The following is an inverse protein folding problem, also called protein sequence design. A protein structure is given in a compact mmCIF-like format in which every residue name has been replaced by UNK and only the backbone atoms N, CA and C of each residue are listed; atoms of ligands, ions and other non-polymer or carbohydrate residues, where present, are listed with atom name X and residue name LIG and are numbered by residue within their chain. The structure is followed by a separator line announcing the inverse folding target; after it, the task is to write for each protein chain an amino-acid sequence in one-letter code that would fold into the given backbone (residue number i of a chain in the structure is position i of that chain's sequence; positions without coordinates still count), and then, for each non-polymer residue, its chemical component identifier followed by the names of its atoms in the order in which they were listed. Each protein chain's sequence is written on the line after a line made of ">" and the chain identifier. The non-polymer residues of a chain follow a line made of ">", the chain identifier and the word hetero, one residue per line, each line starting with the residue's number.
data_IF_715006960787
#
_entry.id   IF_715006960787
#
_cell.length_a   1.000
_cell.length_b   1.000
_cell.length_c   1.000
_cell.angle_alpha   90.00
_cell.angle_beta   90.00
_cell.angle_gamma   90.00
#
_symmetry.space_group_name_H-M   'P 1'
#
loop_
_entity.id
_entity.type
_entity.pdbx_description
1 polymer ?
#
# COMPACT_ATOMS: atom_id res chain seq x y z
N UNK A 1 12.12 -47.02 57.50
CA UNK A 1 11.90 -46.14 56.71
C UNK A 1 10.63 -45.68 56.18
N UNK A 2 9.45 -45.06 57.53
CA UNK A 2 9.56 -42.89 57.34
C UNK A 2 8.52 -42.31 56.69
N UNK A 3 7.34 -42.43 57.14
CA UNK A 3 6.12 -41.71 57.21
C UNK A 3 5.29 -40.91 56.44
N UNK A 4 4.01 -40.98 56.72
CA UNK A 4 3.17 -40.86 55.94
C UNK A 4 3.32 -39.07 55.33
N UNK A 5 2.66 -38.94 54.32
CA UNK A 5 2.07 -37.00 54.47
C UNK A 5 0.77 -37.20 52.91
N UNK A 6 -0.11 -36.82 54.06
CA UNK A 6 -0.95 -36.00 54.60
C UNK A 6 -1.67 -35.10 53.00
N UNK A 7 -3.15 -34.47 52.91
CA UNK A 7 -3.54 -34.10 51.80
C UNK A 7 -3.28 -32.79 51.17
N UNK A 8 -3.28 -31.76 50.25
CA UNK A 8 -3.28 -30.06 49.64
C UNK A 8 -4.85 -30.34 49.59
N UNK A 9 -5.14 -29.55 50.29
CA UNK A 9 -6.50 -28.49 49.81
C UNK A 9 -5.93 -27.19 49.65
N UNK A 10 -6.93 -26.49 48.51
CA UNK A 10 -7.18 -25.32 48.75
C UNK A 10 -8.17 -25.14 47.00
N UNK A 11 -9.24 -24.94 47.46
CA UNK A 11 -10.14 -24.02 47.51
C UNK A 11 -9.50 -22.46 47.01
N UNK A 12 -10.10 -22.22 45.92
CA UNK A 12 -10.96 -20.62 45.86
C UNK A 12 -12.18 -20.77 44.89
N UNK A 13 -13.34 -20.75 44.76
CA UNK A 13 -14.14 -19.71 44.59
C UNK A 13 -14.24 -18.42 44.91
N UNK A 14 -14.28 -17.43 44.22
CA UNK A 14 -14.64 -16.14 44.35
C UNK A 14 -15.59 -16.31 43.57
N UNK A 15 -17.03 -16.28 43.42
CA UNK A 15 -18.17 -15.61 43.17
C UNK A 15 -18.12 -14.22 43.42
N UNK A 16 -18.14 -12.64 42.73
CA UNK A 16 -18.81 -11.79 43.36
C UNK A 16 -19.92 -11.38 42.39
N UNK A 17 -21.03 -11.03 42.25
CA UNK A 17 -21.62 -10.47 41.80
C UNK A 17 -22.00 -8.97 42.23
N UNK A 18 -21.80 -7.87 41.35
CA UNK A 18 -21.68 -6.88 41.60
C UNK A 18 -22.58 -5.56 40.66
N UNK A 19 -23.68 -5.97 40.31
CA UNK A 19 -24.78 -4.67 39.92
C UNK A 19 -24.75 -3.63 40.80
N UNK A 20 -24.33 -2.33 40.72
CA UNK A 20 -24.99 -1.52 41.04
C UNK A 20 -24.57 -0.28 40.29
N UNK A 21 -25.90 0.07 39.62
CA UNK A 21 -25.94 1.18 39.69
C UNK A 21 -26.25 2.40 40.88
N UNK A 22 -25.65 3.32 40.68
CA UNK A 22 -25.96 4.79 41.77
C UNK A 22 -25.16 5.95 40.90
N UNK A 23 -25.92 7.19 40.34
CA UNK A 23 -26.12 8.03 40.61
C UNK A 23 -24.92 9.06 41.24
N UNK A 24 -24.80 10.13 40.05
CA UNK A 24 -25.08 11.58 39.58
C UNK A 24 -24.74 12.49 41.16
N UNK A 25 -23.77 13.31 40.55
CA UNK A 25 -24.65 14.48 40.42
C UNK A 25 -23.10 16.09 40.17
N UNK A 26 -23.38 16.51 39.25
CA UNK A 26 -23.12 17.86 38.65
C UNK A 26 -21.77 18.67 38.91
N UNK A 27 -21.24 19.04 38.21
CA UNK A 27 -21.16 20.43 37.71
C UNK A 27 -20.36 21.66 38.91
N UNK A 28 -19.11 22.04 38.78
CA UNK A 28 -19.02 23.50 38.15
C UNK A 28 -17.61 23.84 38.41
N UNK A 29 -16.70 24.98 37.61
CA UNK A 29 -17.22 25.71 36.36
C UNK A 29 -15.58 26.37 36.07
N UNK A 30 -15.24 26.77 34.80
CA UNK A 30 -15.70 28.00 34.30
C UNK A 30 -14.65 28.05 32.80
N UNK A 31 -15.38 28.41 31.48
CA UNK A 31 -16.22 29.10 31.84
C UNK A 31 -16.79 29.64 29.95
N UNK A 32 -17.48 29.27 29.55
CA UNK A 32 -18.24 30.26 28.13
C UNK A 32 -18.25 30.54 26.99
N UNK A 33 -18.57 29.94 26.39
CA UNK A 33 -19.60 30.42 25.64
C UNK A 33 -19.60 31.64 24.20
N UNK A 34 -19.86 30.88 23.09
CA UNK A 34 -20.93 31.20 22.20
C UNK A 34 -20.91 30.94 21.15
N UNK A 35 -22.02 30.94 20.10
CA UNK A 35 -22.53 30.52 18.84
C UNK A 35 -22.34 31.64 17.93
N UNK A 36 -22.24 31.26 16.33
CA UNK A 36 -22.84 31.79 14.98
C UNK A 36 -22.27 31.10 14.20
N UNK A 37 -23.65 30.16 13.27
CA UNK A 37 -24.69 31.32 12.56
C UNK A 37 -24.44 31.18 11.06
N UNK A 38 -25.12 30.76 10.18
CA UNK A 38 -24.98 31.33 9.22
C UNK A 38 -24.80 32.76 8.71
N UNK A 39 -24.03 33.42 7.64
CA UNK A 39 -24.31 34.35 7.40
C UNK A 39 -23.29 34.97 6.22
N UNK A 40 -24.15 34.97 5.45
CA UNK A 40 -24.22 36.06 3.99
C UNK A 40 -23.72 37.31 3.74
N UNK A 41 -22.18 37.75 3.43
CA UNK A 41 -22.10 39.05 2.91
C UNK A 41 -20.65 39.71 3.04
N UNK A 42 -20.20 40.01 2.06
CA UNK A 42 -18.55 40.47 2.25
C UNK A 42 -18.21 41.53 2.29
N UNK A 43 -16.38 41.75 2.34
CA UNK A 43 -16.28 43.05 2.33
C UNK A 43 -14.64 42.94 1.34
N UNK A 44 -14.52 43.42 0.37
CA UNK A 44 -13.79 44.02 -0.34
C UNK A 44 -12.58 45.31 0.09
N UNK A 45 -10.99 44.73 0.25
CA UNK A 45 -9.99 45.71 -0.10
C UNK A 45 -8.49 44.90 -0.01
N UNK A 46 -7.61 44.90 -0.53
CA UNK A 46 -6.77 45.46 -1.05
C UNK A 46 -5.24 45.83 -0.51
N UNK A 47 -4.40 45.66 -1.14
CA UNK A 47 -3.00 46.13 -0.67
C UNK A 47 -2.60 45.04 0.06
N UNK A 48 -1.29 44.65 -0.13
CA UNK A 48 0.15 45.28 -1.51
C UNK A 48 1.54 44.43 -0.96
N UNK A 49 2.20 44.44 -2.11
CA UNK A 49 3.44 44.06 -2.12
C UNK A 49 3.65 42.64 -2.01
N UNK A 50 4.00 41.82 -2.56
CA UNK A 50 5.20 40.86 -3.27
C UNK A 50 5.51 41.45 -4.52
N UNK A 51 6.43 42.34 -4.50
CA UNK A 51 7.16 42.65 -5.49
C UNK A 51 8.90 41.88 -5.84
N UNK A 52 8.49 41.32 -6.71
CA UNK A 52 9.53 40.04 -6.80
C UNK A 52 10.35 40.07 -8.30
N UNK A 53 10.67 40.22 -8.60
CA UNK A 53 11.91 40.22 -9.77
C UNK A 53 11.50 39.58 -10.68
N UNK A 54 11.08 40.63 -12.36
CA UNK A 54 11.32 39.71 -12.98
C UNK A 54 12.81 39.87 -13.58
N UNK A 55 13.27 38.67 -13.80
CA UNK A 55 14.86 38.49 -13.94
C UNK A 55 15.04 38.54 -15.56
N UNK A 56 15.63 39.61 -16.08
CA UNK A 56 15.88 39.36 -17.50
C UNK A 56 17.11 37.97 -17.79
N UNK A 57 16.33 37.34 -18.94
CA UNK A 57 17.35 36.01 -19.07
C UNK A 57 16.38 35.56 -20.78
N UNK A 58 16.25 36.23 -21.86
CA UNK A 58 16.30 35.50 -22.85
C UNK A 58 17.91 34.74 -23.10
N UNK A 59 17.77 33.68 -23.61
CA UNK A 59 18.57 33.00 -24.47
C UNK A 59 17.47 32.34 -25.61
N UNK A 60 17.13 32.87 -27.00
CA UNK A 60 17.33 31.82 -27.72
C UNK A 60 17.62 30.64 -28.46
N UNK A 61 17.01 29.88 -28.20
CA UNK A 61 18.17 28.29 -28.95
C UNK A 61 16.57 27.65 -29.76
N UNK A 62 17.02 28.37 -31.22
CA UNK A 62 16.87 27.07 -32.32
C UNK A 62 17.47 26.50 -32.08
N UNK A 63 17.19 25.00 -33.01
CA UNK A 63 15.78 24.72 -33.72
C UNK A 63 15.89 22.76 -32.84
N UNK A 64 15.08 22.06 -33.01
CA UNK A 64 14.83 21.00 -33.21
C UNK A 64 15.76 20.10 -34.26
N UNK A 65 16.95 19.09 -33.48
CA UNK A 65 17.51 18.47 -34.71
C UNK A 65 16.63 17.44 -34.80
N UNK A 66 16.20 17.27 -36.04
CA UNK A 66 15.55 16.22 -36.76
C UNK A 66 16.41 15.58 -36.64
N UNK A 67 16.53 14.21 -35.93
CA UNK A 67 17.96 13.12 -36.08
C UNK A 67 17.37 12.84 -37.45
N UNK A 68 18.02 12.91 -38.93
CA UNK A 68 17.49 11.72 -40.08
C UNK A 68 17.58 10.16 -39.65
N UNK A 69 15.85 9.33 -39.81
CA UNK A 69 16.05 8.50 -39.82
C UNK A 69 16.69 7.68 -40.87
N UNK A 70 18.09 7.35 -40.93
CA UNK A 70 18.78 6.59 -41.62
C UNK A 70 17.25 5.58 -41.89
N UNK A 71 16.90 5.90 -43.24
CA UNK A 71 16.80 5.36 -44.59
C UNK A 71 17.64 4.11 -45.09
N UNK A 72 17.41 3.14 -43.52
CA UNK A 72 18.30 1.49 -44.26
C UNK A 72 17.57 0.70 -45.14
N UNK A 73 17.27 1.45 -46.82
CA UNK A 73 16.75 0.38 -47.48
C UNK A 73 17.65 -1.19 -47.34
N UNK A 74 16.92 -2.46 -46.81
CA UNK A 74 17.46 -3.41 -47.19
C UNK A 74 15.92 -3.95 -47.77
N UNK A 75 16.52 -4.93 -48.65
CA UNK A 75 15.52 -5.20 -49.72
C UNK A 75 14.55 -6.47 -48.95
N UNK A 76 13.39 -6.65 -50.20
CA UNK A 76 12.33 -7.95 -49.56
C UNK A 76 12.85 -9.15 -49.64
N UNK A 77 12.91 -9.83 -48.53
CA UNK A 77 13.48 -11.43 -48.56
C UNK A 77 12.16 -12.13 -48.74
N UNK A 78 11.75 -12.32 -50.45
CA UNK A 78 11.37 -13.35 -51.16
C UNK A 78 12.00 -14.51 -51.43
N UNK A 79 11.86 -15.50 -49.93
CA UNK A 79 12.30 -16.72 -50.49
C UNK A 79 11.73 -17.57 -49.13
N UNK A 80 10.65 -17.87 -49.22
CA UNK A 80 9.32 -19.40 -48.89
C UNK A 80 9.63 -19.91 -49.90
N UNK A 81 10.40 -21.05 -49.08
CA UNK A 81 11.13 -22.30 -49.57
C UNK A 81 10.50 -23.24 -48.59
N UNK A 82 9.14 -23.60 -49.43
CA UNK A 82 8.36 -24.96 -48.66
C UNK A 82 8.81 -26.05 -49.17
N UNK A 83 9.22 -26.91 -48.20
CA UNK A 83 9.62 -28.35 -48.20
C UNK A 83 8.42 -28.90 -48.98
N UNK A 84 9.17 -30.13 -49.42
CA UNK A 84 7.75 -31.06 -50.14
C UNK A 84 7.28 -32.30 -49.08
N UNK A 85 5.90 -32.10 -48.97
CA UNK A 85 5.25 -32.99 -48.18
C UNK A 85 5.59 -34.12 -48.76
N UNK A 86 6.24 -35.03 -47.94
CA UNK A 86 6.14 -36.87 -48.22
C UNK A 86 5.13 -36.98 -47.24
N UNK A 87 3.60 -37.05 -48.29
CA UNK A 87 2.94 -38.25 -47.46
C UNK A 87 3.18 -39.71 -47.51
N UNK A 88 3.48 -40.36 -46.56
CA UNK A 88 3.38 -42.00 -46.12
C UNK A 88 3.56 -42.43 -44.75
N UNK A 89 2.04 -43.10 -44.73
CA UNK A 89 1.46 -44.00 -43.70
C UNK A 89 1.77 -43.92 -41.95
N UNK A 90 0.54 -44.00 -41.66
CA UNK A 90 0.79 -43.81 -39.96
C UNK A 90 0.75 -45.54 -39.28
N UNK A 91 2.18 -45.61 -39.09
CA UNK A 91 2.37 -46.93 -38.23
C UNK A 91 2.56 -46.65 -37.12
N UNK A 92 1.24 -47.00 -36.06
CA UNK A 92 0.97 -46.83 -34.57
C UNK A 92 1.97 -46.79 -34.11
N UNK A 93 3.05 -46.14 -33.11
CA UNK A 93 3.82 -46.60 -32.34
C UNK A 93 3.29 -47.08 -30.89
N UNK A 94 3.67 -47.93 -30.39
CA UNK A 94 3.44 -48.55 -29.12
C UNK A 94 3.07 -47.61 -27.91
N UNK A 95 1.74 -47.18 -27.61
CA UNK A 95 1.97 -46.54 -25.87
C UNK A 95 3.16 -46.60 -24.69
N UNK A 96 3.75 -45.71 -25.40
CA UNK A 96 4.43 -45.24 -24.00
C UNK A 96 3.76 -43.79 -23.50
N UNK A 97 4.47 -44.10 -22.09
CA UNK A 97 3.83 -43.31 -20.80
C UNK A 97 3.92 -42.26 -21.18
N UNK A 98 2.68 -41.17 -21.54
CA UNK A 98 2.31 -39.93 -21.75
C UNK A 98 3.79 -38.99 -21.10
N UNK A 99 4.53 -38.03 -21.11
CA UNK A 99 5.67 -37.45 -20.58
C UNK A 99 4.84 -36.40 -20.41
N UNK A 100 4.71 -36.36 -18.85
CA UNK A 100 4.06 -35.70 -17.90
C UNK A 100 4.40 -33.63 -19.16
N UNK A 101 2.98 -33.56 -19.55
CA UNK A 101 2.95 -32.54 -19.96
C UNK A 101 3.10 -31.44 -18.66
N UNK A 102 4.28 -30.74 -18.79
CA UNK A 102 4.98 -29.45 -18.05
C UNK A 102 4.04 -28.54 -19.02
N UNK A 103 2.60 -28.49 -18.25
CA UNK A 103 1.92 -27.35 -18.26
C UNK A 103 2.74 -26.10 -18.29
N UNK A 104 3.04 -25.31 -19.80
CA UNK A 104 3.64 -24.51 -20.41
C UNK A 104 2.88 -23.25 -19.28
N UNK A 105 3.72 -22.95 -18.70
CA UNK A 105 2.87 -21.96 -17.53
C UNK A 105 3.07 -20.50 -18.41
N UNK A 106 1.87 -20.35 -18.75
CA UNK A 106 1.36 -19.29 -19.77
C UNK A 106 1.96 -18.09 -19.32
N UNK A 107 2.63 -17.32 -20.20
CA UNK A 107 2.80 -16.00 -19.33
C UNK A 107 1.86 -15.46 -18.65
N UNK A 108 2.50 -15.37 -16.72
CA UNK A 108 1.00 -14.66 -16.59
C UNK A 108 1.23 -13.22 -16.40
N UNK A 109 0.18 -12.79 -16.61
CA UNK A 109 -0.52 -11.22 -16.83
C UNK A 109 0.60 -10.73 -15.55
N UNK A 110 1.01 -9.45 -16.72
CA UNK A 110 1.64 -8.14 -15.99
C UNK A 110 1.05 -8.27 -14.45
N UNK A 111 1.43 -8.17 -13.24
CA UNK A 111 0.75 -8.26 -12.79
C UNK A 111 1.00 -6.83 -11.92
N UNK A 112 1.56 -5.73 -12.37
CA UNK A 112 2.02 -4.35 -11.60
C UNK A 112 0.96 -3.22 -12.33
N UNK A 113 0.04 -3.54 -13.45
CA UNK A 113 -1.13 -2.40 -13.60
C UNK A 113 -2.15 -2.87 -12.47
N UNK A 114 -2.31 -4.02 -12.21
CA UNK A 114 -3.48 -4.01 -11.37
C UNK A 114 -3.04 -4.16 -9.62
N UNK A 115 -1.77 -4.13 -9.65
CA UNK A 115 -1.02 -4.16 -8.16
C UNK A 115 -0.94 -2.29 -8.31
N UNK A 116 -1.14 -1.53 -8.98
CA UNK A 116 -1.24 0.04 -9.47
C UNK A 116 -2.56 0.40 -9.27
N UNK A 117 -3.17 -0.21 -9.69
CA UNK A 117 -4.75 0.20 -9.30
C UNK A 117 -5.29 -0.44 -7.91
N UNK A 118 -4.89 -1.47 -7.99
CA UNK A 118 -5.28 -1.64 -6.13
C UNK A 118 -4.58 -0.57 -4.89
N UNK A 119 -3.20 0.10 -5.27
CA UNK A 119 -2.58 0.82 -4.55
C UNK A 119 -3.03 2.43 -4.21
N UNK A 120 -3.32 2.34 -5.72
CA UNK A 120 -3.76 3.79 -6.07
C UNK A 120 -5.48 3.83 -4.97
N UNK A 121 -6.02 3.18 -5.47
CA UNK A 121 -7.24 2.63 -4.53
C UNK A 121 -7.19 2.60 -2.50
N UNK A 122 -6.29 2.36 -2.07
CA UNK A 122 -6.15 2.42 -0.88
C UNK A 122 -5.49 3.67 -0.63
N UNK A 123 -4.77 4.44 -1.31
CA UNK A 123 -4.39 5.65 -1.41
C UNK A 123 -5.27 6.89 -1.42
N UNK A 124 -6.30 6.45 -2.26
CA UNK A 124 -7.42 7.35 -2.43
C UNK A 124 -8.63 7.82 -1.28
N UNK A 125 -8.57 6.42 -0.86
CA UNK A 125 -9.59 5.80 0.70
C UNK A 125 -8.74 6.83 1.55
N UNK A 126 -7.17 7.19 2.09
CA UNK A 126 -6.89 8.12 2.69
C UNK A 126 -6.85 9.27 2.36
N UNK A 127 -6.85 9.70 1.22
CA UNK A 127 -6.69 11.42 1.25
C UNK A 127 -8.24 11.65 1.09
N UNK A 128 -9.20 10.85 1.35
CA UNK A 128 -10.94 10.78 2.02
C UNK A 128 -11.21 10.90 3.22
N UNK A 129 -9.86 10.57 3.97
CA UNK A 129 -10.15 10.15 5.29
C UNK A 129 -10.48 8.77 6.23
N UNK A 130 -10.86 8.24 4.75
CA UNK A 130 -11.39 6.40 5.01
C UNK A 130 -10.57 5.29 5.12
N UNK A 131 -9.95 5.95 6.61
CA UNK A 131 -8.73 4.63 6.97
C UNK A 131 -8.70 3.38 7.21
N UNK A 132 -10.59 2.89 7.56
CA UNK A 132 -11.13 1.81 7.35
C UNK A 132 -10.62 0.79 6.30
N UNK A 133 -11.76 1.48 5.16
CA UNK A 133 -11.61 1.17 3.93
C UNK A 133 -10.30 1.40 3.52
N UNK A 134 -9.14 2.10 3.23
CA UNK A 134 -7.69 1.86 3.35
C UNK A 134 -7.67 0.70 3.55
N UNK A 135 -7.44 0.28 5.00
CA UNK A 135 -6.98 -0.83 5.44
C UNK A 135 -7.67 -2.26 5.18
N UNK A 136 -8.85 -2.36 4.65
CA UNK A 136 -9.87 -3.14 3.84
C UNK A 136 -9.04 -4.09 2.14
N UNK A 137 -8.65 -2.68 1.51
CA UNK A 137 -8.06 -2.70 0.36
C UNK A 137 -6.82 -3.13 0.32
N UNK A 138 -5.57 -2.85 1.60
CA UNK A 138 -4.52 -3.41 1.56
C UNK A 138 -4.76 -5.11 2.11
N UNK A 139 -5.34 -5.34 2.77
CA UNK A 139 -5.97 -6.50 3.09
C UNK A 139 -6.06 -7.64 1.64
N UNK A 140 -7.56 -6.74 0.87
CA UNK A 140 -7.45 -7.38 -0.32
C UNK A 140 -6.06 -7.60 -1.35
N UNK A 141 -5.20 -6.47 -0.93
CA UNK A 141 -4.05 -6.60 -2.01
C UNK A 141 -3.44 -7.68 -1.73
N UNK A 142 -2.97 -7.82 -0.37
CA UNK A 142 -1.85 -8.66 0.12
C UNK A 142 -2.61 -10.50 -0.15
N UNK A 143 -3.52 -10.88 0.13
CA UNK A 143 -4.03 -11.99 -0.72
C UNK A 143 -4.57 -12.02 -1.91
N UNK A 144 -4.49 -11.06 -2.93
CA UNK A 144 -4.65 -10.79 -4.35
C UNK A 144 -3.08 -11.02 -4.81
N UNK A 145 -1.93 -10.21 -4.13
CA UNK A 145 -0.71 -10.58 -4.53
C UNK A 145 0.34 -11.43 -3.96
N UNK A 146 0.38 -12.55 -3.82
CA UNK A 146 1.31 -13.12 -2.64
C UNK A 146 3.04 -12.63 -3.01
N UNK A 147 3.33 -12.58 -4.22
CA UNK A 147 4.04 -11.65 -4.36
C UNK A 147 4.66 -10.36 -4.75
N UNK A 148 4.26 -9.27 -4.13
CA UNK A 148 4.25 -7.83 -4.74
C UNK A 148 5.25 -7.19 -4.69
N UNK A 149 5.00 -6.60 -6.14
CA UNK A 149 6.26 -5.50 -6.72
C UNK A 149 5.95 -4.04 -6.00
N UNK A 150 4.80 -3.95 -5.11
CA UNK A 150 4.51 -2.64 -4.28
C UNK A 150 4.39 -2.99 -2.69
N UNK A 151 5.11 -4.42 -2.80
CA UNK A 151 4.56 -4.59 -1.16
C UNK A 151 5.38 -3.47 -0.28
N UNK A 152 6.77 -2.68 -0.43
CA UNK A 152 6.70 -1.71 0.43
C UNK A 152 5.58 -0.22 0.77
N UNK A 153 5.29 0.07 -0.33
CA UNK A 153 4.57 0.96 -1.13
C UNK A 153 3.09 0.48 -0.03
N UNK A 154 2.78 -0.61 -0.16
CA UNK A 154 1.28 -1.30 0.73
C UNK A 154 1.49 -1.26 2.39
N UNK A 155 3.25 -1.37 2.61
CA UNK A 155 3.10 -1.40 4.05
C UNK A 155 3.12 -0.19 4.49
N UNK A 156 3.56 1.06 3.47
CA UNK A 156 3.55 2.56 4.29
C UNK A 156 2.22 2.90 4.72
N UNK A 157 1.34 2.41 3.72
CA UNK A 157 0.09 2.86 3.53
C UNK A 157 -0.50 2.34 4.44
N UNK A 158 -0.42 0.99 4.80
CA UNK A 158 -1.29 0.43 6.04
C UNK A 158 -0.80 1.01 7.33
N UNK A 159 0.69 1.84 7.55
CA UNK A 159 1.25 2.47 8.94
C UNK A 159 0.51 3.51 8.26
N UNK A 160 0.21 4.38 7.35
CA UNK A 160 -0.41 5.50 8.18
C UNK A 160 -2.05 5.43 8.30
N UNK A 161 -2.96 4.14 7.64
CA UNK A 161 -3.84 4.01 7.70
C UNK A 161 -4.38 3.48 9.47
N UNK A 162 -2.95 3.07 10.10
CA UNK A 162 -3.37 2.85 11.32
C UNK A 162 -3.35 3.84 12.10
N UNK A 163 -1.95 4.35 11.90
CA UNK A 163 -1.99 6.20 12.56
C UNK A 163 -3.30 6.36 12.51
N UNK A 164 -3.64 6.93 11.01
CA UNK A 164 -5.18 7.85 11.14
C UNK A 164 -5.90 7.29 11.61
N UNK A 165 -6.73 6.14 12.22
CA UNK A 165 -7.53 5.33 12.70
C UNK A 165 -7.03 5.71 14.30
N UNK A 166 -5.99 5.53 14.83
CA UNK A 166 -5.56 5.57 16.04
C UNK A 166 -5.21 4.35 16.50
N UNK A 167 -4.50 3.61 15.86
CA UNK A 167 -4.20 2.14 16.25
C UNK A 167 -2.38 2.72 15.91
N UNK A 168 -1.98 3.12 17.41
CA UNK A 168 -0.53 3.56 16.89
C UNK A 168 0.42 1.92 17.45
N UNK A 169 -0.30 1.24 17.67
CA UNK A 169 0.60 0.38 18.86
C UNK A 169 0.85 -0.45 17.58
N UNK A 170 -0.20 -0.97 16.96
CA UNK A 170 -0.02 -1.57 15.76
C UNK A 170 0.71 -1.02 14.55
N UNK A 171 0.82 0.15 14.42
CA UNK A 171 1.32 1.23 13.05
C UNK A 171 2.90 0.97 13.60
N UNK A 172 3.57 1.13 15.10
CA UNK A 172 4.77 1.40 15.41
C UNK A 172 5.14 0.25 15.34
N UNK A 173 4.58 -1.49 15.90
CA UNK A 173 5.34 -2.27 15.51
C UNK A 173 5.07 -2.65 14.16
N UNK A 174 4.30 -2.73 13.13
CA UNK A 174 4.73 -2.64 11.84
C UNK A 174 5.98 -1.91 11.02
N UNK A 175 5.92 -0.51 11.91
CA UNK A 175 6.73 0.79 11.08
C UNK A 175 8.08 -0.11 11.67
N UNK A 176 8.37 -0.64 12.72
CA UNK A 176 10.14 -0.79 13.35
C UNK A 176 9.81 -1.99 12.56
N UNK A 177 9.26 -3.02 12.45
CA UNK A 177 9.67 -4.14 11.83
C UNK A 177 9.82 -4.12 9.88
N UNK A 178 9.22 -3.27 9.41
CA UNK A 178 9.55 -2.63 8.13
C UNK A 178 11.05 -1.68 7.86
N UNK A 179 11.44 -0.96 9.06
CA UNK A 179 12.88 -0.44 9.31
C UNK A 179 13.74 -1.54 9.62
N UNK A 180 13.86 -2.15 10.28
CA UNK A 180 14.67 -3.79 10.46
C UNK A 180 15.09 -4.39 8.86
N UNK A 181 13.93 -4.55 8.05
CA UNK A 181 14.04 -5.32 7.14
C UNK A 181 14.56 -4.72 6.05
N UNK A 182 13.68 -3.37 5.80
CA UNK A 182 14.08 -2.36 5.00
C UNK A 182 14.55 -0.96 5.03
N UNK A 183 15.62 -1.12 5.52
CA UNK A 183 16.32 0.41 6.00
C UNK A 183 16.79 1.16 5.56
N UNK A 184 16.78 0.80 4.19
CA UNK A 184 17.33 1.39 3.15
C UNK A 184 16.22 2.17 2.22
N UNK A 185 14.88 1.56 2.51
CA UNK A 185 13.63 2.00 1.61
C UNK A 185 13.69 3.48 1.86
N UNK A 186 13.26 4.19 0.38
CA UNK A 186 12.41 5.51 0.41
C UNK A 186 11.60 6.28 1.06
N UNK A 187 10.97 4.69 1.69
CA UNK A 187 9.89 5.24 2.93
C UNK A 187 10.09 5.28 4.18
N UNK A 188 11.53 4.86 4.48
CA UNK A 188 11.76 4.56 5.82
C UNK A 188 12.13 5.95 6.82
N UNK A 189 12.29 7.13 5.90
CA UNK A 189 11.88 8.54 6.70
C UNK A 189 10.47 8.96 6.95
N UNK A 190 10.12 8.52 6.01
CA UNK A 190 8.48 8.82 6.43
C UNK A 190 7.83 7.78 7.28
N UNK A 191 8.03 6.66 7.83
CA UNK A 191 8.13 5.25 8.12
C UNK A 191 8.31 6.18 9.89
N UNK A 192 9.64 6.00 10.23
CA UNK A 192 10.26 7.01 11.36
C UNK A 192 9.07 8.09 12.09
N UNK A 193 8.83 9.17 11.05
CA UNK A 193 7.83 10.08 11.40
C UNK A 193 6.26 9.81 11.78
N UNK A 194 5.89 8.65 11.03
CA UNK A 194 4.64 8.05 11.66
C UNK A 194 4.51 7.10 12.72
N UNK A 195 5.40 7.06 12.96
CA UNK A 195 5.63 6.35 14.45
C UNK A 195 6.05 6.97 15.56
N UNK A 196 6.51 8.17 15.48
CA UNK A 196 6.97 9.17 16.30
C UNK A 196 8.83 8.69 16.96
N UNK A 197 9.64 7.94 15.93
CA UNK A 197 10.83 7.70 16.14
C UNK A 197 11.17 9.25 15.08
N UNK A 198 11.81 10.01 16.44
CA UNK A 198 13.06 10.82 15.91
C UNK A 198 14.40 10.40 14.97
N UNK A 199 14.70 10.97 14.07
CA UNK A 199 15.95 10.53 13.29
C UNK A 199 16.87 10.41 14.36
N UNK A 200 18.29 9.45 14.94
CA UNK A 200 19.06 9.92 15.58
C UNK A 200 19.74 10.96 14.57
#
# INVERSE_FOLDING_TARGET
>A
PFIEALPTTAANSVARDGATALGAKLLSAKGVMAVLGLGVAGVLSAGAAWLGSADDGAPRAPSPQVLALSEHAAAPQAESEEPPRVEAVPVPPPSEPAPHARKALAPKPDSLPLELEAIEGARAALTRGDASRALKLLDQYAARFPKPRLGAEATLLRIEALVARGDRATATRLGKAFLEREPRSPYARRVRSLIGESTP
#
